data_IF_419624287315
#
_entry.id   IF_419624287315
#
_cell.length_a   1.000
_cell.length_b   1.000
_cell.length_c   1.000
_cell.angle_alpha   90.00
_cell.angle_beta   90.00
_cell.angle_gamma   90.00
#
_symmetry.space_group_name_H-M   'P 1'
#
loop_
_entity.id
_entity.type
_entity.pdbx_description
1 polymer ?
#
# COMPACT_ATOMS: atom_id res chain seq x y z
N UNK A 1 -28.61 -5.97 2.52
CA UNK A 1 -27.56 -4.79 2.84
C UNK A 1 -26.40 -4.42 1.77
N UNK A 2 -26.05 -2.56 1.83
CA UNK A 2 -25.25 -2.78 1.12
C UNK A 2 -23.60 -3.05 1.69
N UNK A 3 -22.87 -3.68 0.85
CA UNK A 3 -21.80 -4.15 1.41
C UNK A 3 -20.18 -3.13 0.71
N UNK A 4 -19.77 -2.82 1.40
CA UNK A 4 -18.82 -1.92 1.53
C UNK A 4 -17.36 -2.73 1.09
N UNK A 5 -16.48 -2.81 0.45
CA UNK A 5 -14.89 -3.08 -0.29
C UNK A 5 -14.05 -2.37 0.34
N UNK A 6 -13.40 -2.65 0.46
CA UNK A 6 -11.96 -1.56 1.09
C UNK A 6 -10.80 -1.84 0.79
N UNK A 7 -9.94 -1.68 0.37
CA UNK A 7 -8.56 -2.14 -0.43
C UNK A 7 -8.17 -1.39 1.02
N UNK A 8 -7.01 -2.20 1.93
CA UNK A 8 -6.46 -2.36 3.04
C UNK A 8 -5.25 -2.93 3.53
N UNK A 9 -3.96 -2.25 4.04
CA UNK A 9 -2.87 -2.67 3.88
C UNK A 9 -2.80 -3.36 6.10
N UNK A 10 -3.16 -4.56 6.05
CA UNK A 10 -3.14 -5.40 7.15
C UNK A 10 -1.98 -6.08 7.44
N UNK A 11 -1.79 -6.14 9.21
CA UNK A 11 -0.65 -6.66 9.57
C UNK A 11 -0.64 -8.28 10.03
N UNK A 12 0.02 -9.12 9.59
CA UNK A 12 -0.01 -10.29 9.46
C UNK A 12 -0.11 -10.95 11.28
N UNK A 13 0.75 -9.76 11.92
CA UNK A 13 1.07 -10.63 13.55
C UNK A 13 -0.16 -10.00 14.49
N UNK A 14 -1.04 -8.82 14.14
CA UNK A 14 -2.24 -8.65 14.97
C UNK A 14 -3.38 -8.50 14.13
N UNK A 15 -3.45 -8.80 13.04
CA UNK A 15 -4.39 -9.13 12.26
C UNK A 15 -5.57 -8.10 11.96
N UNK A 16 -4.86 -6.60 12.10
CA UNK A 16 -5.53 -5.46 12.56
C UNK A 16 -5.29 -4.58 10.71
N UNK A 17 -6.63 -4.31 10.38
CA UNK A 17 -6.28 -3.14 8.93
C UNK A 17 -5.78 -2.03 9.38
N UNK A 18 -4.03 -1.58 9.38
CA UNK A 18 -3.79 -0.91 9.93
C UNK A 18 -3.82 0.24 9.17
N UNK A 19 -3.82 0.63 7.71
CA UNK A 19 -3.93 1.51 6.78
C UNK A 19 -5.66 0.97 6.07
N UNK A 20 -6.60 2.02 5.54
CA UNK A 20 -7.63 1.72 4.77
C UNK A 20 -6.96 2.70 3.13
N UNK A 21 -6.67 2.02 2.75
CA UNK A 21 -5.80 2.35 1.20
C UNK A 21 -7.05 3.14 0.70
N UNK A 22 -6.53 4.82 0.44
CA UNK A 22 -7.58 5.84 0.00
C UNK A 22 -7.30 6.34 -1.36
N UNK A 23 -7.81 6.94 -2.25
CA UNK A 23 -7.62 7.48 -3.24
C UNK A 23 -6.17 8.58 -3.87
N UNK A 24 -5.36 8.94 -2.29
CA UNK A 24 -4.43 9.67 -2.05
C UNK A 24 -3.23 8.85 -1.53
N UNK A 25 -3.52 7.80 -1.30
CA UNK A 25 -2.54 6.49 -1.09
C UNK A 25 -1.13 6.27 -2.31
N UNK A 26 0.10 6.54 -1.75
CA UNK A 26 1.19 6.32 -2.86
C UNK A 26 1.32 4.92 -3.20
N UNK A 27 1.20 4.54 -3.78
CA UNK A 27 2.23 3.06 -4.91
C UNK A 27 4.20 2.98 -5.04
N UNK A 28 4.46 2.63 -4.89
CA UNK A 28 5.83 2.50 -5.51
C UNK A 28 6.56 3.37 -6.80
N UNK A 29 5.51 3.26 -7.49
CA UNK A 29 5.51 3.34 -9.15
C UNK A 29 5.39 5.29 -8.88
N UNK A 30 5.23 5.71 -7.98
CA UNK A 30 5.06 7.24 -7.88
C UNK A 30 3.62 7.81 -7.72
N UNK A 31 2.84 6.54 -8.64
CA UNK A 31 1.33 7.30 -8.76
C UNK A 31 0.36 6.53 -7.19
N UNK A 32 -1.20 7.20 -7.56
CA UNK A 32 -1.66 7.33 -6.46
C UNK A 32 -2.82 6.34 -6.68
N UNK A 33 -3.12 6.11 -5.49
CA UNK A 33 -4.37 4.67 -5.23
C UNK A 33 -5.71 4.81 -6.30
N UNK A 34 -6.05 5.93 -6.76
CA UNK A 34 -7.27 6.99 -7.94
C UNK A 34 -6.75 6.54 -9.30
N UNK A 35 -5.27 6.44 -9.58
CA UNK A 35 -4.72 5.84 -10.84
C UNK A 35 -4.22 4.80 -11.34
N UNK A 36 -4.83 3.62 -10.24
CA UNK A 36 -5.26 2.50 -10.57
C UNK A 36 -6.40 1.58 -11.01
N UNK A 37 -6.47 0.57 -11.10
CA UNK A 37 -8.12 -0.06 -11.48
C UNK A 37 -8.50 -0.65 -10.08
N UNK A 38 -9.36 0.05 -9.39
CA UNK A 38 -9.42 -0.78 -8.30
C UNK A 38 -10.85 -2.21 -8.43
N UNK A 39 -10.00 -3.08 -8.90
CA UNK A 39 -10.65 -4.21 -8.69
C UNK A 39 -10.27 -5.59 -8.24
N UNK A 40 -10.70 -6.67 -7.98
CA UNK A 40 -10.15 -7.75 -7.16
C UNK A 40 -9.00 -8.13 -7.87
N UNK A 41 -8.20 -8.26 -8.00
CA UNK A 41 -6.93 -9.35 -8.92
C UNK A 41 -6.29 -8.09 -9.48
N UNK A 42 -7.05 -7.09 -10.06
CA UNK A 42 -6.40 -5.84 -10.94
C UNK A 42 -6.06 -4.52 -10.46
N UNK A 43 -5.29 -4.57 -10.17
CA UNK A 43 -4.83 -2.93 -9.05
C UNK A 43 -3.78 -2.73 -10.22
N UNK A 44 -3.44 -2.78 -11.73
CA UNK A 44 -2.10 -2.04 -12.17
C UNK A 44 -2.52 -0.70 -12.89
N UNK A 45 -1.37 0.00 -12.45
CA UNK A 45 -1.38 1.31 -12.84
C UNK A 45 -2.02 1.88 -14.42
N UNK A 46 -2.93 3.07 -14.58
CA UNK A 46 -3.56 3.43 -15.70
C UNK A 46 -3.06 4.73 -16.44
N UNK A 47 -1.57 5.16 -16.03
CA UNK A 47 -1.24 6.03 -16.17
C UNK A 47 -0.29 5.66 -17.42
N UNK A 48 0.13 6.30 -18.55
CA UNK A 48 0.51 6.04 -19.71
C UNK A 48 1.77 5.62 -19.23
N UNK A 49 1.91 5.02 -20.29
CA UNK A 49 3.27 4.81 -19.78
C UNK A 49 4.17 3.63 -18.53
N UNK A 50 3.41 3.83 -17.52
CA UNK A 50 3.70 3.19 -16.32
C UNK A 50 3.79 1.61 -16.23
N UNK A 51 4.92 0.71 -16.52
CA UNK A 51 4.69 -0.67 -15.95
C UNK A 51 4.26 -0.82 -14.85
N UNK A 52 3.89 -0.54 -13.77
CA UNK A 52 3.18 -0.85 -12.55
C UNK A 52 1.84 -2.02 -12.57
N UNK A 53 2.55 -3.31 -12.46
CA UNK A 53 1.24 -3.90 -12.68
C UNK A 53 0.19 -4.51 -11.69
N UNK A 54 0.56 -3.80 -10.18
CA UNK A 54 -0.09 -4.24 -9.06
C UNK A 54 0.22 -2.60 -8.16
N UNK A 55 -0.87 -2.60 -7.55
CA UNK A 55 -0.56 -1.18 -6.85
C UNK A 55 0.02 -1.91 -5.32
N UNK A 56 1.61 -1.54 -4.91
CA UNK A 56 2.25 -1.58 -3.98
C UNK A 56 2.07 -0.43 -2.99
N UNK A 57 1.65 -0.22 -1.96
CA UNK A 57 1.12 0.56 -1.09
C UNK A 57 2.91 0.83 -0.82
N UNK A 58 2.64 2.71 -0.30
CA UNK A 58 4.00 3.16 0.20
C UNK A 58 3.34 4.01 1.11
N UNK A 59 3.68 3.77 2.79
CA UNK A 59 3.29 4.83 3.86
C UNK A 59 3.71 6.08 3.51
N UNK A 60 3.08 7.40 3.24
CA UNK A 60 3.48 8.24 3.62
C UNK A 60 2.57 9.22 4.49
N UNK A 61 3.19 10.31 4.83
CA UNK A 61 2.59 11.38 5.40
C UNK A 61 2.86 13.08 4.72
N UNK A 62 2.03 13.87 4.32
CA UNK A 62 2.73 14.94 3.66
C UNK A 62 3.96 15.21 2.69
N UNK A 63 4.71 15.45 3.05
CA UNK A 63 6.05 15.51 1.97
C UNK A 63 6.76 14.28 2.12
N UNK A 64 6.72 13.85 3.48
CA UNK A 64 7.82 12.42 4.10
C UNK A 64 7.07 11.40 3.16
N UNK A 65 8.21 9.79 3.02
CA UNK A 65 7.43 9.21 2.30
C UNK A 65 8.89 8.34 3.22
N UNK A 66 8.06 6.55 3.05
CA UNK A 66 9.15 5.94 3.46
C UNK A 66 10.12 5.27 2.42
N UNK A 67 11.74 5.33 3.14
CA UNK A 67 12.59 5.20 2.25
C UNK A 67 13.16 3.13 2.59
N UNK A 68 13.38 2.92 1.67
CA UNK A 68 14.16 1.60 1.48
C UNK A 68 15.19 1.53 2.77
N UNK A 69 15.90 0.49 3.01
CA UNK A 69 17.05 -0.05 3.70
C UNK A 69 18.19 0.83 3.12
N UNK A 70 17.99 0.74 1.41
CA UNK A 70 18.71 1.15 0.50
C UNK A 70 18.94 3.19 0.98
N UNK A 71 18.35 3.11 1.21
CA UNK A 71 18.05 4.92 1.59
C UNK A 71 17.39 6.11 0.41
N UNK A 72 17.48 4.83 -0.74
CA UNK A 72 16.71 5.37 -2.03
C UNK A 72 15.44 5.69 -1.06
N UNK A 73 14.58 6.47 -2.02
CA UNK A 73 12.68 6.21 -2.63
C UNK A 73 12.51 5.38 -3.08
N UNK A 74 10.84 5.21 -2.77
CA UNK A 74 10.17 3.90 -2.93
C UNK A 74 10.06 3.73 -5.06
N UNK A 75 10.02 5.51 -5.10
CA UNK A 75 10.04 5.68 -6.71
C UNK A 75 11.45 5.46 -7.22
N UNK A 76 12.35 5.09 -6.70
CA UNK A 76 13.54 5.19 -7.11
C UNK A 76 14.15 3.45 -7.33
N UNK A 77 12.72 3.00 -6.82
CA UNK A 77 13.03 1.27 -7.73
C UNK A 77 11.90 0.87 -9.15
N UNK A 78 12.34 -0.42 -9.51
CA UNK A 78 11.42 -0.75 -10.03
C UNK A 78 9.78 -0.56 -9.40
N UNK A 79 8.99 -0.38 -10.63
CA UNK A 79 7.64 -0.81 -10.05
C UNK A 79 7.19 -2.30 -10.23
N UNK A 80 7.77 -2.69 -10.82
CA UNK A 80 7.50 -4.60 -11.28
C UNK A 80 8.29 -5.10 -10.24
N UNK A 81 8.03 -5.96 -9.99
CA UNK A 81 8.38 -7.08 -8.43
C UNK A 81 9.78 -7.55 -9.22
N UNK A 82 10.81 -7.50 -8.20
CA UNK A 82 10.67 -7.62 -6.99
C UNK A 82 10.90 -6.06 -6.02
N UNK A 83 11.08 -5.08 -6.90
CA UNK A 83 10.89 -3.78 -6.80
C UNK A 83 12.63 -3.51 -6.46
N UNK A 84 13.56 -3.80 -7.49
CA UNK A 84 14.64 -3.69 -7.26
C UNK A 84 15.27 -2.54 -7.30
N UNK A 85 16.05 -1.56 -6.69
CA UNK A 85 16.51 -0.81 -6.49
C UNK A 85 17.51 0.03 -8.36
N UNK A 86 16.66 0.93 -8.83
CA UNK A 86 17.62 1.17 -10.18
C UNK A 86 18.77 2.08 -9.81
N UNK A 87 18.75 2.64 -8.56
CA UNK A 87 19.96 3.66 -8.04
C UNK A 87 21.04 2.40 -7.81
N UNK A 88 20.95 1.84 -6.95
CA UNK A 88 21.93 0.66 -6.66
C UNK A 88 22.57 0.12 -7.49
N UNK A 89 21.54 -0.64 -8.66
CA UNK A 89 22.11 -0.91 -9.34
C UNK A 89 23.05 -0.06 -10.74
N UNK A 90 22.63 0.90 -10.87
CA UNK A 90 23.01 2.09 -11.74
C UNK A 90 25.37 2.15 -11.11
N UNK A 91 25.04 2.27 -9.75
CA UNK A 91 26.13 3.14 -8.88
C UNK A 91 26.93 1.85 -8.61
N UNK A 92 26.48 0.80 -8.16
CA UNK A 92 27.31 -0.78 -8.21
C UNK A 92 27.61 -0.52 -6.74
N UNK A 93 26.64 0.23 -5.78
CA UNK A 93 27.21 0.56 -4.54
C UNK A 93 27.02 -0.60 -3.42
N UNK A 94 25.62 -1.26 -3.27
CA UNK A 94 25.29 -2.67 -2.91
C UNK A 94 24.07 -3.32 -3.47
N UNK A 95 23.86 -4.30 -3.32
CA UNK A 95 22.64 -5.50 -3.87
C UNK A 95 21.33 -5.03 -2.96
N UNK A 96 20.48 -4.30 -3.76
CA UNK A 96 19.33 -4.44 -2.95
C UNK A 96 18.51 -5.26 -3.86
N UNK A 97 17.99 -5.89 -3.64
CA UNK A 97 17.29 -7.51 -4.17
C UNK A 97 15.87 -7.19 -4.53
N UNK A 98 15.31 -5.89 -3.64
CA UNK A 98 14.12 -5.63 -3.77
C UNK A 98 13.73 -3.98 -2.51
N UNK A 99 12.50 -3.97 -2.59
CA UNK A 99 11.88 -2.50 -1.58
C UNK A 99 12.12 -2.88 -0.05
N UNK A 100 12.18 -2.77 0.60
CA UNK A 100 12.46 -2.89 1.83
C UNK A 100 13.13 -2.53 2.99
N UNK A 101 11.90 -1.58 4.16
CA UNK A 101 11.60 -0.64 5.08
C UNK A 101 11.97 -0.95 6.27
N UNK A 102 13.24 -0.38 7.03
CA UNK A 102 13.32 -0.45 8.46
C UNK A 102 12.39 0.08 9.27
N UNK A 103 10.99 0.78 8.87
CA UNK A 103 10.41 1.47 9.58
C UNK A 103 9.17 0.37 10.28
N UNK A 104 8.76 0.79 11.50
CA UNK A 104 8.02 -0.12 12.32
C UNK A 104 6.66 1.38 12.46
N UNK A 105 5.51 -0.34 12.37
CA UNK A 105 4.02 0.93 12.26
C UNK A 105 4.02 0.89 13.48
N UNK A 106 3.10 1.51 13.50
CA UNK A 106 1.99 2.37 14.66
C UNK A 106 1.02 1.10 15.63
N UNK A 107 1.05 -0.24 14.97
CA UNK A 107 0.79 -1.50 15.65
C UNK A 107 1.82 -2.35 16.05
N UNK A 108 3.56 -1.58 16.38
CA UNK A 108 4.53 -2.03 16.86
C UNK A 108 5.35 -2.98 16.07
N UNK A 109 4.85 -3.71 14.56
CA UNK A 109 5.20 -4.48 13.82
C UNK A 109 5.84 -3.99 12.81
N UNK A 110 6.54 -4.41 11.97
CA UNK A 110 7.61 -4.16 11.07
C UNK A 110 6.85 -3.72 9.82
N UNK A 111 7.45 -3.18 8.96
CA UNK A 111 7.02 -2.79 7.63
C UNK A 111 6.63 -4.29 7.12
N UNK A 112 7.66 -4.92 6.93
CA UNK A 112 7.30 -6.38 5.93
C UNK A 112 6.41 -7.61 6.97
N UNK A 113 5.94 -7.24 7.91
CA UNK A 113 4.55 -7.70 8.37
C UNK A 113 3.65 -6.88 7.97
N UNK A 114 2.85 -6.78 7.13
CA UNK A 114 1.76 -6.15 6.36
C UNK A 114 1.81 -6.73 4.83
N UNK A 115 0.57 -6.51 4.40
CA UNK A 115 0.11 -7.00 3.00
C UNK A 115 -1.05 -6.45 2.76
N UNK A 116 -1.39 -6.10 1.51
CA UNK A 116 -2.21 -5.69 1.28
C UNK A 116 -3.78 -6.97 0.59
N UNK A 117 -4.85 -6.71 0.99
CA UNK A 117 -6.06 -7.17 0.88
C UNK A 117 -7.42 -6.42 0.92
N UNK A 118 -8.18 -7.03 0.12
CA UNK A 118 -9.63 -6.59 0.26
C UNK A 118 -10.52 -6.74 1.58
N UNK A 119 -11.07 -5.89 2.42
CA UNK A 119 -11.67 -5.73 3.28
C UNK A 119 -13.51 -5.68 3.14
N UNK A 120 -14.06 -6.40 3.39
CA UNK A 120 -15.53 -6.34 2.95
C UNK A 120 -16.37 -5.79 4.66
N UNK A 121 -16.89 -5.19 4.11
CA UNK A 121 -17.50 -4.78 5.98
C UNK A 121 -19.30 -4.01 5.31
N UNK A 122 -19.91 -4.88 6.14
CA UNK A 122 -21.18 -4.89 5.95
C UNK A 122 -21.95 -3.34 6.70
N UNK A 123 -22.60 -2.96 5.82
CA UNK A 123 -22.96 -1.64 6.27
C UNK A 123 -23.98 -1.54 7.25
N UNK A 124 -24.24 -1.38 8.81
CA UNK A 124 -24.77 -1.59 9.58
C UNK A 124 -25.91 -0.62 9.43
N UNK A 125 -27.39 -0.43 8.92
CA UNK A 125 -28.57 0.17 9.00
C UNK A 125 -28.43 1.47 10.56
N UNK A 126 -28.08 2.53 10.72
CA UNK A 126 -28.74 3.75 11.71
C UNK A 126 -30.23 3.68 12.22
N UNK A 127 -30.96 2.45 11.86
CA UNK A 127 -32.14 2.04 12.43
C UNK A 127 -32.76 1.30 13.38
N UNK A 128 -31.41 0.76 13.76
CA UNK A 128 -31.94 0.00 15.12
C UNK A 128 -32.29 0.52 16.70
N UNK A 129 -32.05 2.40 16.61
CA UNK A 129 -32.45 2.92 17.90
C UNK A 129 -33.65 3.45 17.54
N UNK A 130 -34.97 2.92 17.51
CA UNK A 130 -36.08 3.63 17.86
C UNK A 130 -37.31 2.51 18.47
N UNK A 131 -36.77 1.58 19.77
CA UNK A 131 -38.24 1.20 20.50
C UNK A 131 -37.49 0.46 21.69
N UNK A 132 -37.31 1.31 22.67
CA UNK A 132 -37.55 1.20 24.48
C UNK A 132 -37.51 2.42 24.88
N UNK A 133 -38.16 3.39 24.88
CA UNK A 133 -38.68 4.14 25.86
C UNK A 133 -40.06 4.49 26.04
#
# INVERSE_FOLDING_TARGET
MPIVKNYVWQCRECNTSCVTIRSECGCICGHRWRQHEQAEGQTRCIERNCPCRRFFYIVAEGSWQLRCRCKHKSNEHDPRPPHNCTKCAAKGEHLCTGFDSPWVCNCDHSWASHFQTWEVKELRSLMDFDENV
#
